data_IF_170798828662
#
_entry.id   IF_170798828662
#
_cell.length_a   1.000
_cell.length_b   1.000
_cell.length_c   1.000
_cell.angle_alpha   90.00
_cell.angle_beta   90.00
_cell.angle_gamma   90.00
#
_symmetry.space_group_name_H-M   'P 1'
#
loop_
_entity.id
_entity.type
_entity.pdbx_description
1 polymer ?
#
# COMPACT_ATOMS: atom_id res chain seq x y z
N UNK A 1 -16.54 20.86 61.67
CA UNK A 1 -17.26 20.58 60.15
C UNK A 1 -18.31 19.60 60.45
N UNK A 2 -19.50 20.59 59.88
CA UNK A 2 -20.84 20.56 59.83
C UNK A 2 -20.95 19.35 59.04
N UNK A 3 -20.60 18.03 59.31
CA UNK A 3 -20.86 16.88 57.95
C UNK A 3 -22.28 17.04 58.10
N UNK A 4 -23.25 17.76 56.80
CA UNK A 4 -24.76 17.33 56.60
C UNK A 4 -25.85 16.28 55.76
N UNK A 5 -25.61 15.63 57.56
CA UNK A 5 -26.55 14.35 57.63
C UNK A 5 -27.81 14.86 57.71
N UNK A 6 -28.25 16.27 57.89
CA UNK A 6 -29.43 16.77 58.78
C UNK A 6 -30.52 16.67 57.87
N UNK A 7 -30.03 16.37 56.33
CA UNK A 7 -31.66 15.97 55.69
C UNK A 7 -31.68 14.58 55.00
N UNK A 8 -32.77 14.35 55.97
CA UNK A 8 -32.98 12.61 55.36
C UNK A 8 -32.73 12.22 54.20
N UNK A 9 -33.42 13.07 53.30
CA UNK A 9 -33.39 13.08 51.72
C UNK A 9 -31.71 12.90 51.34
N UNK A 10 -30.89 14.27 51.40
CA UNK A 10 -29.62 14.23 51.78
C UNK A 10 -28.49 12.84 51.71
N UNK A 11 -28.75 12.22 52.98
CA UNK A 11 -28.19 10.81 53.61
C UNK A 11 -29.14 9.53 52.79
N UNK A 12 -29.94 9.56 52.32
CA UNK A 12 -30.69 8.49 51.16
C UNK A 12 -29.89 8.38 50.23
N UNK A 13 -29.83 9.94 49.63
CA UNK A 13 -28.71 9.72 48.62
C UNK A 13 -27.33 9.97 48.19
N UNK A 14 -26.39 10.00 49.63
CA UNK A 14 -25.18 9.56 49.69
C UNK A 14 -24.83 8.31 49.97
N UNK A 15 -26.35 7.61 50.62
CA UNK A 15 -26.38 6.33 50.52
C UNK A 15 -25.93 5.08 49.45
N UNK A 16 -27.39 5.78 48.42
CA UNK A 16 -27.66 5.35 47.29
C UNK A 16 -26.46 5.50 46.39
N UNK A 17 -25.72 6.84 46.79
CA UNK A 17 -24.46 7.01 45.88
C UNK A 17 -23.25 6.41 46.15
N UNK A 18 -22.83 5.86 47.37
CA UNK A 18 -21.74 5.04 48.57
C UNK A 18 -21.97 3.68 47.82
N UNK A 19 -23.39 3.09 47.69
CA UNK A 19 -23.91 1.48 47.31
C UNK A 19 -23.44 1.59 45.74
N UNK A 20 -23.92 2.61 44.96
CA UNK A 20 -23.77 2.29 43.67
C UNK A 20 -22.24 2.04 43.15
N UNK A 21 -20.88 3.28 43.87
CA UNK A 21 -19.82 3.20 43.80
C UNK A 21 -19.23 2.02 44.77
N UNK A 22 -19.87 1.62 45.76
CA UNK A 22 -19.04 -0.01 45.99
C UNK A 22 -19.27 -0.92 44.47
N UNK A 23 -20.41 -1.38 43.91
CA UNK A 23 -20.45 -1.89 42.77
C UNK A 23 -20.27 -2.01 41.51
N UNK A 24 -19.71 -0.50 41.65
CA UNK A 24 -18.66 0.18 40.24
C UNK A 24 -17.17 -0.86 40.38
N UNK A 25 -16.63 -0.41 41.87
CA UNK A 25 -15.58 -1.02 42.22
C UNK A 25 -15.14 -2.56 42.29
N UNK A 26 -16.49 -2.92 42.18
CA UNK A 26 -16.57 -4.69 42.41
C UNK A 26 -16.39 -4.82 41.28
N UNK A 27 -17.09 -3.91 40.10
CA UNK A 27 -17.21 -4.82 38.96
C UNK A 27 -15.66 -4.54 38.12
N UNK A 28 -15.08 -3.53 38.70
CA UNK A 28 -13.42 -2.97 37.93
C UNK A 28 -12.37 -3.84 38.16
N UNK A 29 -12.67 -4.54 40.02
CA UNK A 29 -11.74 -5.49 41.00
C UNK A 29 -12.00 -6.78 39.89
N UNK A 30 -13.47 -7.47 39.45
CA UNK A 30 -13.35 -8.46 39.10
C UNK A 30 -12.39 -9.22 37.78
N UNK A 31 -11.96 -8.37 37.18
CA UNK A 31 -11.07 -8.67 35.60
C UNK A 31 -9.74 -8.85 36.28
N UNK A 32 -9.45 -8.53 37.47
CA UNK A 32 -8.33 -8.01 38.44
C UNK A 32 -7.59 -9.59 38.70
N UNK A 33 -9.18 -10.21 39.47
CA UNK A 33 -8.90 -11.41 40.25
C UNK A 33 -9.32 -12.89 39.14
N UNK A 34 -9.97 -12.81 38.04
CA UNK A 34 -10.95 -13.62 37.16
C UNK A 34 -9.41 -13.87 36.27
N UNK A 35 -8.54 -12.96 35.77
CA UNK A 35 -7.96 -12.66 33.77
C UNK A 35 -7.12 -13.78 34.26
N UNK A 36 -6.91 -15.29 33.87
CA UNK A 36 -6.25 -15.84 33.88
C UNK A 36 -6.05 -16.22 32.17
N UNK A 37 -4.56 -16.20 31.51
CA UNK A 37 -3.76 -16.05 30.65
C UNK A 37 -4.49 -17.04 29.80
N UNK A 38 -4.93 -16.28 28.50
CA UNK A 38 -5.03 -16.68 27.04
C UNK A 38 -3.53 -17.08 26.22
N UNK A 39 -3.16 -18.51 25.69
CA UNK A 39 -1.88 -18.71 25.11
C UNK A 39 -1.83 -17.99 23.28
N UNK A 40 -0.78 -17.42 23.17
CA UNK A 40 0.04 -17.34 21.83
C UNK A 40 -0.19 -18.43 20.89
N UNK A 41 -0.88 -18.38 20.04
CA UNK A 41 -0.93 -19.55 18.73
C UNK A 41 -0.48 -18.61 17.31
N UNK A 42 0.89 -18.77 16.70
CA UNK A 42 1.22 -19.10 15.38
C UNK A 42 2.77 -19.13 15.64
N UNK A 43 2.91 -20.80 14.73
CA UNK A 43 3.87 -21.28 15.16
C UNK A 43 4.40 -21.17 14.01
N UNK A 44 5.96 -21.19 14.23
CA UNK A 44 7.14 -21.10 13.11
C UNK A 44 6.81 -22.18 12.04
N UNK A 45 7.60 -21.67 10.96
CA UNK A 45 8.13 -22.54 9.67
C UNK A 45 9.16 -22.01 9.09
N UNK A 46 10.16 -22.16 8.95
CA UNK A 46 11.35 -21.87 8.42
C UNK A 46 11.37 -22.60 6.44
N UNK A 47 11.72 -21.39 5.72
CA UNK A 47 12.14 -22.28 4.62
C UNK A 47 13.13 -22.54 4.04
N UNK A 48 12.79 -23.99 3.68
CA UNK A 48 13.94 -24.95 3.40
C UNK A 48 14.78 -24.93 1.98
N UNK A 49 16.04 -24.96 2.38
CA UNK A 49 17.30 -24.81 1.67
C UNK A 49 16.78 -25.32 0.12
N UNK A 50 17.47 -24.60 -1.05
CA UNK A 50 17.13 -24.43 -2.48
C UNK A 50 18.60 -25.81 -2.84
N UNK A 51 17.57 -26.34 -3.00
CA UNK A 51 18.82 -27.44 -3.64
C UNK A 51 19.59 -27.37 -5.12
N UNK A 52 20.86 -27.87 -4.67
CA UNK A 52 21.97 -27.17 -5.93
C UNK A 52 21.79 -28.69 -6.52
N UNK A 53 21.57 -28.60 -8.02
CA UNK A 53 21.99 -29.55 -8.88
C UNK A 53 23.53 -30.30 -9.21
N UNK A 54 24.90 -30.41 -8.63
CA UNK A 54 25.81 -30.65 -9.70
C UNK A 54 25.21 -32.11 -10.19
N UNK A 55 26.63 -32.03 -11.39
CA UNK A 55 26.86 -32.88 -12.43
C UNK A 55 26.31 -33.82 -13.21
N UNK A 56 26.17 -32.96 -14.37
CA UNK A 56 25.43 -33.63 -15.63
C UNK A 56 26.86 -33.84 -16.76
N UNK A 57 27.35 -34.99 -17.14
CA UNK A 57 28.42 -35.18 -18.48
C UNK A 57 28.20 -34.30 -19.46
N UNK A 58 29.13 -33.78 -20.46
CA UNK A 58 28.69 -32.76 -21.52
C UNK A 58 27.99 -33.71 -22.63
N UNK A 59 27.43 -33.33 -23.53
CA UNK A 59 27.45 -34.60 -24.70
C UNK A 59 26.53 -33.04 -25.90
N UNK A 60 27.81 -33.06 -26.81
CA UNK A 60 27.19 -32.89 -27.95
C UNK A 60 26.45 -32.18 -28.60
N UNK A 61 26.74 -31.11 -29.38
CA UNK A 61 27.24 -30.47 -30.11
C UNK A 61 27.48 -28.89 -30.23
N UNK A 62 28.31 -28.07 -30.48
CA UNK A 62 28.26 -27.14 -31.20
C UNK A 62 29.64 -26.69 -32.24
N UNK A 63 28.87 -26.91 -33.47
CA UNK A 63 29.62 -26.58 -34.92
C UNK A 63 30.56 -25.54 -34.60
N UNK A 64 31.35 -25.71 -34.33
CA UNK A 64 32.49 -24.36 -34.21
C UNK A 64 33.14 -24.62 -36.19
N UNK A 65 33.15 -23.39 -36.64
CA UNK A 65 34.20 -23.19 -37.76
C UNK A 65 35.81 -23.65 -37.38
N UNK A 66 36.07 -24.19 -38.45
CA UNK A 66 37.58 -25.01 -38.41
C UNK A 66 38.89 -23.64 -37.96
N UNK A 67 38.48 -23.36 -36.65
CA UNK A 67 39.39 -22.55 -36.45
C UNK A 67 40.77 -23.14 -36.31
N UNK A 68 42.24 -22.44 -37.54
CA UNK A 68 43.10 -23.58 -37.41
C UNK A 68 43.92 -23.52 -35.84
N UNK A 69 44.11 -24.84 -34.96
CA UNK A 69 44.65 -24.80 -34.24
C UNK A 69 45.87 -24.87 -34.22
N UNK A 70 46.53 -23.74 -33.55
CA UNK A 70 47.83 -23.83 -33.77
C UNK A 70 48.81 -25.45 -33.63
N UNK A 71 49.51 -26.08 -34.43
CA UNK A 71 49.92 -27.09 -34.06
C UNK A 71 51.53 -26.71 -33.38
N UNK A 72 51.16 -27.67 -31.82
CA UNK A 72 51.70 -27.74 -31.17
C UNK A 72 53.23 -28.65 -31.58
N UNK A 73 54.12 -27.98 -32.17
CA UNK A 73 55.25 -28.82 -33.28
C UNK A 73 56.35 -28.82 -32.23
N UNK A 74 56.61 -29.52 -31.64
CA UNK A 74 58.71 -29.70 -31.18
C UNK A 74 59.02 -29.42 -30.28
N UNK A 75 58.96 -30.18 -28.66
CA UNK A 75 59.01 -29.89 -27.71
C UNK A 75 60.91 -30.45 -27.70
N UNK A 76 61.48 -29.89 -28.59
CA UNK A 76 62.91 -29.63 -28.44
C UNK A 76 63.40 -27.91 -27.79
N UNK A 77 64.18 -28.18 -26.54
CA UNK A 77 64.60 -26.75 -26.08
C UNK A 77 65.65 -25.97 -26.40
N UNK A 78 66.55 -26.36 -27.37
CA UNK A 78 67.09 -25.42 -28.29
C UNK A 78 66.38 -24.41 -29.39
N UNK A 79 67.15 -23.22 -29.38
CA UNK A 79 66.69 -22.08 -29.97
C UNK A 79 66.76 -22.33 -31.70
N UNK A 80 65.57 -21.92 -31.87
CA UNK A 80 65.59 -22.16 -33.22
C UNK A 80 65.35 -21.20 -34.15
N UNK A 81 66.30 -20.46 -34.74
CA UNK A 81 66.07 -19.13 -35.30
C UNK A 81 65.42 -19.06 -36.59
N UNK A 82 65.38 -19.62 -37.26
CA UNK A 82 64.58 -20.53 -38.42
C UNK A 82 63.55 -20.16 -38.16
N UNK A 83 62.45 -20.69 -37.41
CA UNK A 83 61.26 -20.59 -36.78
C UNK A 83 60.59 -19.18 -36.56
N UNK A 84 61.88 -18.38 -35.68
CA UNK A 84 61.67 -17.70 -34.95
C UNK A 84 61.65 -16.17 -36.05
N UNK A 85 62.59 -16.55 -36.96
CA UNK A 85 62.66 -15.39 -38.37
C UNK A 85 61.19 -15.94 -38.98
N UNK A 86 60.40 -16.65 -39.00
CA UNK A 86 59.09 -16.69 -39.87
C UNK A 86 57.88 -16.24 -38.67
N UNK A 87 58.07 -16.44 -37.90
CA UNK A 87 57.15 -15.85 -36.58
C UNK A 87 57.45 -14.16 -36.75
N UNK A 88 58.28 -13.34 -36.73
CA UNK A 88 58.60 -12.37 -36.98
C UNK A 88 57.78 -11.22 -37.53
N UNK A 89 57.59 -11.84 -39.12
CA UNK A 89 56.91 -11.87 -40.11
C UNK A 89 55.29 -12.04 -40.62
N UNK A 90 54.65 -12.45 -39.41
CA UNK A 90 53.24 -12.66 -38.86
C UNK A 90 52.57 -10.89 -38.89
N UNK A 91 51.92 -10.90 -39.54
CA UNK A 91 51.41 -9.56 -39.27
C UNK A 91 49.62 -10.05 -39.28
N UNK A 92 49.18 -8.71 -38.51
CA UNK A 92 47.79 -9.27 -37.79
C UNK A 92 46.85 -8.91 -38.95
N UNK A 93 46.56 -9.65 -39.73
CA UNK A 93 44.91 -9.68 -40.81
C UNK A 93 43.68 -9.62 -40.12
N UNK A 94 43.29 -9.58 -38.91
CA UNK A 94 42.17 -9.88 -38.58
C UNK A 94 41.36 -8.52 -39.06
N UNK A 95 40.26 -8.12 -39.14
CA UNK A 95 39.19 -7.13 -39.37
C UNK A 95 38.36 -6.80 -38.26
N UNK A 96 39.31 -6.96 -36.97
CA UNK A 96 39.06 -6.61 -35.74
C UNK A 96 39.87 -5.42 -35.08
N UNK A 97 39.50 -4.68 -34.09
CA UNK A 97 40.61 -3.88 -33.39
C UNK A 97 42.14 -4.81 -32.85
N UNK A 98 43.13 -4.02 -33.71
CA UNK A 98 44.64 -4.66 -33.67
C UNK A 98 45.28 -3.80 -32.10
N UNK A 99 45.29 -5.24 -30.91
CA UNK A 99 45.26 -4.98 -29.70
C UNK A 99 46.64 -4.77 -29.12
N UNK A 100 47.63 -5.06 -30.50
CA UNK A 100 49.20 -5.24 -29.67
C UNK A 100 49.97 -4.09 -30.11
N UNK A 101 49.58 -3.09 -31.10
CA UNK A 101 49.46 -1.19 -31.48
C UNK A 101 48.84 -0.43 -30.42
N UNK A 102 49.42 0.24 -29.78
CA UNK A 102 49.26 1.24 -28.87
C UNK A 102 48.75 2.48 -29.27
N UNK A 103 48.37 2.58 -30.74
CA UNK A 103 47.78 3.47 -31.42
C UNK A 103 46.24 3.44 -31.21
N UNK A 104 45.56 4.05 -31.16
CA UNK A 104 44.24 4.97 -31.50
C UNK A 104 43.95 4.53 -32.69
N UNK A 105 43.11 3.79 -33.81
CA UNK A 105 42.75 3.34 -34.63
C UNK A 105 41.48 4.72 -34.92
N UNK A 106 41.49 5.72 -35.63
CA UNK A 106 40.17 6.70 -35.86
C UNK A 106 39.44 5.96 -36.30
N UNK A 107 38.61 5.31 -35.68
CA UNK A 107 37.30 4.63 -36.08
C UNK A 107 36.55 6.03 -36.69
N UNK A 108 36.40 6.21 -37.92
CA UNK A 108 35.74 6.44 -38.89
C UNK A 108 33.67 6.31 -37.88
N UNK A 109 33.60 6.98 -37.04
CA UNK A 109 32.12 7.01 -37.20
C UNK A 109 31.42 7.28 -38.16
N UNK A 110 30.62 6.70 -39.29
CA UNK A 110 29.91 6.79 -40.02
C UNK A 110 28.31 7.54 -39.65
N UNK A 111 28.40 8.89 -40.03
CA UNK A 111 27.62 9.52 -39.56
C UNK A 111 26.15 8.95 -39.65
N UNK A 112 24.83 8.52 -39.30
CA UNK A 112 23.81 7.98 -39.95
C UNK A 112 23.50 8.99 -40.82
N UNK A 113 22.93 8.20 -41.67
CA UNK A 113 22.31 8.83 -43.21
C UNK A 113 20.79 9.04 -43.42
N UNK A 114 20.06 8.67 -42.26
CA UNK A 114 18.87 9.43 -42.31
C UNK A 114 18.56 10.05 -40.76
N UNK A 115 17.87 11.12 -40.69
CA UNK A 115 17.49 11.84 -39.63
C UNK A 115 16.36 10.88 -38.54
N UNK A 116 16.35 10.91 -37.32
CA UNK A 116 15.93 10.12 -36.54
C UNK A 116 14.58 9.56 -36.77
N UNK A 117 13.43 8.52 -37.05
CA UNK A 117 12.20 8.50 -37.15
C UNK A 117 11.75 9.07 -35.76
N UNK A 118 11.10 10.12 -35.66
CA UNK A 118 10.60 10.77 -34.63
C UNK A 118 8.75 9.84 -34.67
N UNK A 119 8.49 8.58 -34.17
CA UNK A 119 7.25 8.34 -34.06
C UNK A 119 6.04 9.46 -33.46
N UNK A 120 5.33 10.03 -33.71
CA UNK A 120 4.42 11.17 -32.87
C UNK A 120 4.68 10.87 -31.36
N UNK A 121 5.43 11.52 -30.49
CA UNK A 121 4.97 10.65 -29.52
C UNK A 121 4.14 10.65 -28.72
N UNK A 122 4.40 9.68 -27.84
CA UNK A 122 2.66 8.95 -26.90
C UNK A 122 2.06 10.36 -26.56
N UNK A 123 0.99 9.74 -26.83
CA UNK A 123 -0.39 10.54 -26.24
C UNK A 123 0.19 11.34 -24.91
N UNK A 124 -0.58 12.70 -25.14
CA UNK A 124 -0.28 13.70 -23.57
C UNK A 124 -0.87 12.93 -22.67
N UNK A 125 0.14 12.72 -21.22
CA UNK A 125 -0.90 12.65 -20.20
C UNK A 125 -2.30 13.16 -19.89
N UNK A 126 -3.13 12.46 -20.20
CA UNK A 126 -4.55 13.37 -19.51
C UNK A 126 -4.85 12.95 -18.01
N UNK A 127 -4.58 13.50 -17.17
CA UNK A 127 -5.13 13.39 -15.76
C UNK A 127 -6.39 12.70 -15.52
N UNK A 128 -6.53 11.33 -14.89
CA UNK A 128 -8.04 11.13 -14.88
C UNK A 128 -8.77 11.79 -14.33
N UNK A 129 -10.21 11.94 -14.97
CA UNK A 129 -11.34 12.73 -14.08
C UNK A 129 -11.67 12.32 -13.02
N UNK A 130 -11.80 13.15 -11.91
CA UNK A 130 -11.91 12.52 -10.18
C UNK A 130 -13.49 12.57 -10.43
N UNK A 131 -14.12 11.65 -10.34
CA UNK A 131 -15.50 11.72 -10.08
C UNK A 131 -16.19 11.95 -9.08
N UNK A 132 -17.62 13.16 -9.58
CA UNK A 132 -17.61 13.57 -8.31
C UNK A 132 -18.74 12.82 -7.74
N UNK A 133 -18.52 12.53 -5.85
CA UNK A 133 -19.15 11.90 -5.10
C UNK A 133 -20.82 11.55 -5.49
N UNK A 134 -21.30 10.95 -5.75
CA UNK A 134 -22.86 10.02 -5.33
C UNK A 134 -23.41 11.58 -4.97
N UNK A 135 -24.52 11.21 -4.91
CA UNK A 135 -25.48 12.16 -4.14
C UNK A 135 -26.34 11.34 -3.04
N UNK A 136 -26.49 11.80 -2.03
CA UNK A 136 -26.90 11.44 -0.55
C UNK A 136 -28.72 11.25 -1.22
N UNK A 137 -29.19 10.20 -1.20
CA UNK A 137 -30.73 10.02 -1.39
C UNK A 137 -31.39 10.47 0.16
N UNK A 138 -30.71 10.31 0.86
CA UNK A 138 -31.81 11.30 2.46
C UNK A 138 -32.16 12.74 2.31
N UNK A 139 -33.03 12.94 2.60
CA UNK A 139 -33.24 14.39 2.72
C UNK A 139 -33.83 14.26 4.47
N UNK A 140 -33.54 15.66 4.71
CA UNK A 140 -33.56 16.03 6.14
C UNK A 140 -35.10 17.12 5.99
N UNK A 141 -35.98 16.52 7.31
CA UNK A 141 -37.28 17.09 7.10
C UNK A 141 -37.63 17.59 8.66
N UNK A 142 -37.17 17.79 9.56
CA UNK A 142 -37.47 17.98 10.58
C UNK A 142 -36.63 17.33 12.18
N UNK A 143 -36.12 18.29 12.92
CA UNK A 143 -35.57 17.85 14.35
C UNK A 143 -36.75 17.30 15.66
N UNK A 144 -36.03 16.15 16.23
CA UNK A 144 -36.76 15.50 17.36
C UNK A 144 -35.66 16.35 18.65
N UNK A 145 -36.88 16.60 19.55
CA UNK A 145 -35.75 16.99 20.49
C UNK A 145 -36.77 16.85 21.72
N UNK A 146 -35.73 15.87 22.72
CA UNK A 146 -36.57 15.07 24.29
C UNK A 146 -35.68 15.90 25.59
N UNK A 147 -36.28 16.22 26.51
CA UNK A 147 -35.69 17.21 27.18
C UNK A 147 -34.65 15.91 27.96
N UNK A 148 -33.64 16.89 28.28
CA UNK A 148 -32.51 15.90 28.68
C UNK A 148 -31.62 14.58 27.32
N UNK A 149 -32.32 14.32 25.95
CA UNK A 149 -31.30 13.96 25.24
C UNK A 149 -30.85 14.48 24.02
N UNK A 150 -29.14 14.39 23.51
CA UNK A 150 -29.11 14.95 22.65
C UNK A 150 -30.14 15.23 21.27
N UNK A 151 -29.58 16.21 20.70
CA UNK A 151 -30.81 17.14 19.24
C UNK A 151 -30.51 15.57 18.33
N UNK A 152 -31.94 15.57 18.03
CA UNK A 152 -31.96 14.01 16.72
C UNK A 152 -32.77 15.19 15.79
N UNK A 153 -32.70 13.93 14.59
CA UNK A 153 -32.98 14.56 13.26
C UNK A 153 -33.64 13.73 13.13
N UNK A 154 -34.55 13.92 12.34
CA UNK A 154 -35.74 13.18 10.83
C UNK A 154 -34.95 13.14 9.58
N UNK A 155 -34.99 12.07 9.11
CA UNK A 155 -34.13 11.70 7.70
C UNK A 155 -35.03 10.77 6.85
N UNK A 156 -35.38 11.09 5.71
CA UNK A 156 -35.91 10.25 5.13
C UNK A 156 -35.61 9.50 3.90
N UNK A 157 -35.58 8.15 3.68
CA UNK A 157 -35.22 7.91 2.32
C UNK A 157 -36.54 7.16 1.64
N UNK A 158 -36.78 7.80 0.33
CA UNK A 158 -37.84 7.11 -0.31
C UNK A 158 -38.92 7.06 0.73
N UNK A 159 -39.53 5.93 1.41
CA UNK A 159 -40.43 6.01 2.10
C UNK A 159 -40.33 5.94 3.41
N UNK A 160 -38.89 5.27 3.77
CA UNK A 160 -38.58 4.85 4.96
C UNK A 160 -38.08 6.44 5.80
N UNK A 161 -38.36 6.18 7.22
CA UNK A 161 -38.11 7.66 8.07
C UNK A 161 -37.04 7.16 9.17
N UNK A 162 -36.14 7.45 9.41
CA UNK A 162 -35.23 7.63 10.33
C UNK A 162 -34.77 8.63 11.36
N UNK A 163 -34.70 8.40 12.39
CA UNK A 163 -34.02 9.41 13.14
C UNK A 163 -33.12 9.03 13.91
N UNK A 164 -32.13 10.01 14.02
CA UNK A 164 -30.73 10.25 14.04
C UNK A 164 -30.10 11.07 14.99
N UNK A 165 -29.18 10.96 16.18
CA UNK A 165 -28.56 11.58 16.54
C UNK A 165 -27.24 11.83 15.89
N UNK A 166 -26.38 12.69 16.40
CA UNK A 166 -25.14 12.91 15.93
C UNK A 166 -24.19 11.70 16.46
N UNK A 167 -23.53 11.36 15.27
CA UNK A 167 -22.26 9.94 15.35
C UNK A 167 -23.43 8.65 14.77
N UNK A 168 -24.48 9.01 15.23
CA UNK A 168 -25.30 7.92 14.35
C UNK A 168 -25.33 7.13 12.94
N UNK A 169 -25.63 6.29 12.47
CA UNK A 169 -25.50 5.34 10.72
C UNK A 169 -27.10 5.39 11.18
N UNK A 170 -27.17 5.77 9.74
CA UNK A 170 -28.47 5.64 9.20
C UNK A 170 -28.51 4.82 7.89
N UNK A 171 -29.43 3.63 7.24
CA UNK A 171 -29.82 2.76 6.44
C UNK A 171 -28.18 1.75 6.17
N UNK A 172 -27.40 1.88 7.29
CA UNK A 172 -26.23 0.91 7.37
C UNK A 172 -24.92 2.19 6.43
N UNK A 173 -25.43 3.17 5.73
CA UNK A 173 -24.03 3.60 4.82
C UNK A 173 -24.11 5.37 5.73
N UNK A 174 -24.66 6.31 6.09
CA UNK A 174 -25.37 7.21 6.02
C UNK A 174 -24.48 7.15 7.45
N UNK A 175 -23.16 7.99 7.84
CA UNK A 175 -23.27 8.50 9.57
C UNK A 175 -23.76 9.91 9.22
N UNK A 176 -24.13 10.26 10.53
CA UNK A 176 -24.26 11.72 10.72
C UNK A 176 -22.98 11.90 11.51
N UNK A 177 -22.88 13.37 11.09
CA UNK A 177 -21.51 14.11 11.54
C UNK A 177 -22.12 14.94 12.36
N UNK A 178 -22.66 16.31 11.90
CA UNK A 178 -23.24 17.12 12.61
C UNK A 178 -24.81 17.55 12.38
N UNK A 179 -25.19 18.17 13.37
CA UNK A 179 -26.65 18.27 13.09
C UNK A 179 -26.52 20.06 13.60
N UNK A 180 -26.51 20.85 12.48
CA UNK A 180 -26.81 22.25 12.35
C UNK A 180 -29.05 22.80 12.60
N UNK A 181 -28.60 24.09 12.59
CA UNK A 181 -30.33 24.41 13.13
C UNK A 181 -31.25 24.51 11.76
N UNK A 182 -30.46 24.25 10.25
CA UNK A 182 -31.03 24.45 8.99
C UNK A 182 -30.30 23.51 8.07
N UNK A 183 -29.45 22.60 8.37
CA UNK A 183 -28.89 21.52 7.61
C UNK A 183 -28.16 20.49 8.85
N UNK A 184 -27.86 19.21 8.31
CA UNK A 184 -27.61 18.10 8.76
C UNK A 184 -26.25 18.02 7.60
N UNK A 185 -24.75 17.37 8.23
CA UNK A 185 -23.89 17.19 7.62
C UNK A 185 -23.98 15.54 7.71
N UNK A 186 -23.72 14.80 6.45
CA UNK A 186 -23.97 13.34 6.55
C UNK A 186 -22.93 12.75 5.52
N UNK A 187 -21.86 12.11 6.10
CA UNK A 187 -20.95 11.21 5.46
C UNK A 187 -20.88 10.02 5.04
N UNK A 188 -20.68 9.36 3.86
CA UNK A 188 -21.17 8.14 2.98
C UNK A 188 -19.88 7.43 3.75
N UNK A 189 -20.12 6.00 4.27
CA UNK A 189 -19.31 4.67 4.80
C UNK A 189 -18.90 4.06 3.74
N UNK A 190 -20.02 4.11 2.75
CA UNK A 190 -19.27 3.25 1.59
C UNK A 190 -18.60 3.77 0.37
N UNK A 191 -18.70 5.07 0.14
CA UNK A 191 -17.95 6.22 -0.62
C UNK A 191 -17.02 6.87 0.81
N UNK A 192 -15.98 6.73 0.06
CA UNK A 192 -14.82 7.52 1.56
C UNK A 192 -14.59 8.77 0.75
N UNK A 193 -15.89 9.48 0.30
CA UNK A 193 -16.14 11.13 0.01
C UNK A 193 -15.90 11.92 1.23
N UNK A 194 -16.35 13.35 1.16
CA UNK A 194 -16.35 14.38 1.75
C UNK A 194 -17.83 14.12 1.97
N UNK A 195 -17.61 14.97 3.55
CA UNK A 195 -19.28 14.79 3.98
C UNK A 195 -20.45 15.94 3.33
N UNK A 196 -21.51 15.62 2.96
CA UNK A 196 -22.59 15.95 2.27
C UNK A 196 -23.18 16.92 3.25
N UNK A 197 -23.47 18.20 2.72
CA UNK A 197 -24.82 18.91 4.11
C UNK A 197 -26.19 18.65 3.20
N UNK A 198 -26.82 18.12 3.87
CA UNK A 198 -28.50 17.91 3.25
C UNK A 198 -29.27 19.26 4.47
N UNK A 199 -29.75 20.17 3.26
CA UNK A 199 -30.78 21.15 3.83
C UNK A 199 -32.00 20.69 4.34
N UNK A 200 -32.76 21.62 5.22
CA UNK A 200 -34.12 21.55 5.65
C UNK A 200 -35.03 21.60 4.36
N UNK A 201 -35.48 20.28 4.17
CA UNK A 201 -36.40 20.46 3.27
C UNK A 201 -37.81 20.42 3.90
N UNK A 202 -38.58 21.68 4.02
CA UNK A 202 -39.47 22.42 4.10
C UNK A 202 -40.49 21.70 3.28
N UNK A 203 -41.35 20.61 4.24
CA UNK A 203 -42.42 20.21 2.68
C UNK A 203 -43.57 21.32 2.33
N UNK A 204 -43.42 21.09 1.35
CA UNK A 204 -44.67 22.39 0.37
C UNK A 204 -45.75 21.35 0.56
#
# INVERSE_FOLDING_TARGET
MNLGLENKKQMTWAIVLGVVALIVCAYELIPLIGGSSEPASSAQAASPLVPRPATGKPGAKASAKPGKQPVGENLDPTLRLDLLASSEKTQYEGAGRNIFVSQREEVVIQQPVASAVTDPGPPAYVPPVVQPPPAIPLKFYGFANSPGEPKKVFLKNGDDVFVAGEGEIVDRRYKVIRISATSVEIQDMVYSGPAQVIALTQGS
#
